data_IF_515857590827
#
_entry.id   IF_515857590827
#
_cell.length_a   1.000
_cell.length_b   1.000
_cell.length_c   1.000
_cell.angle_alpha   90.00
_cell.angle_beta   90.00
_cell.angle_gamma   90.00
#
_symmetry.space_group_name_H-M   'P 1'
#
loop_
_entity.id
_entity.type
_entity.pdbx_description
1 polymer ?
#
# COMPACT_ATOMS: atom_id res chain seq x y z
N UNK A 1 10.17 14.23 7.09
CA UNK A 1 11.33 13.25 8.09
C UNK A 1 10.75 12.40 8.82
N UNK A 2 10.84 11.47 8.78
CA UNK A 2 9.66 10.10 9.43
C UNK A 2 10.03 9.40 10.82
N UNK A 3 11.82 10.06 11.10
CA UNK A 3 11.98 9.29 12.30
C UNK A 3 12.32 7.75 12.16
N UNK A 4 12.37 6.84 11.13
CA UNK A 4 12.31 5.87 10.58
C UNK A 4 14.41 5.53 10.64
N UNK A 5 14.98 4.78 11.54
CA UNK A 5 16.65 4.79 11.24
C UNK A 5 16.98 3.51 10.30
N UNK A 6 18.04 3.47 10.15
CA UNK A 6 18.35 2.34 8.75
C UNK A 6 18.60 1.05 9.15
N UNK A 7 18.74 0.92 10.84
CA UNK A 7 19.07 -0.29 11.72
C UNK A 7 17.06 -0.68 10.87
N UNK A 8 16.40 -0.06 11.67
CA UNK A 8 14.76 -0.85 11.26
C UNK A 8 14.36 -1.67 10.21
N UNK A 9 15.04 -0.84 8.87
CA UNK A 9 14.82 -0.94 7.64
C UNK A 9 15.38 -2.44 6.96
N UNK A 10 16.77 -2.88 8.23
CA UNK A 10 17.77 -3.19 7.75
C UNK A 10 17.14 -4.88 7.32
N UNK A 11 16.35 -5.39 8.14
CA UNK A 11 15.55 -6.56 8.40
C UNK A 11 13.94 -6.20 7.77
N UNK A 12 13.37 -5.35 7.75
CA UNK A 12 12.16 -4.73 7.64
C UNK A 12 11.69 -6.05 6.48
N UNK A 13 10.51 -6.62 6.30
CA UNK A 13 10.03 -7.15 4.77
C UNK A 13 9.60 -6.47 3.61
N UNK A 14 10.06 -6.95 2.47
CA UNK A 14 10.15 -6.14 1.47
C UNK A 14 8.26 -5.31 1.10
N UNK A 15 8.23 -5.37 0.00
CA UNK A 15 6.98 -4.07 0.13
C UNK A 15 6.05 -5.27 -0.13
N UNK A 16 6.21 -6.01 -1.54
CA UNK A 16 4.91 -7.14 -1.47
C UNK A 16 4.57 -8.46 -0.46
N UNK A 17 5.97 -8.74 0.44
CA UNK A 17 5.35 -9.47 1.64
C UNK A 17 4.38 -8.30 2.78
N UNK A 18 5.31 -7.20 2.97
CA UNK A 18 4.14 -6.17 3.72
C UNK A 18 3.13 -6.05 3.26
N UNK A 19 2.96 -5.82 1.89
CA UNK A 19 1.16 -5.38 1.40
C UNK A 19 0.55 -6.94 1.68
N UNK A 20 1.44 -8.20 1.20
CA UNK A 20 0.53 -9.50 1.34
C UNK A 20 -0.38 -10.13 3.01
N UNK A 21 1.20 -9.38 4.27
CA UNK A 21 0.91 -9.70 5.10
C UNK A 21 -0.83 -8.12 5.72
N UNK A 22 -0.56 -7.13 5.68
CA UNK A 22 -1.74 -6.95 5.66
C UNK A 22 -3.21 -7.00 5.03
N UNK A 23 -3.05 -7.52 3.69
CA UNK A 23 -4.25 -8.24 3.22
C UNK A 23 -4.40 -9.63 3.83
N UNK A 24 -3.89 -10.33 3.93
CA UNK A 24 -4.22 -11.27 5.23
C UNK A 24 -4.36 -10.71 6.21
N UNK A 25 -4.42 -10.10 7.19
CA UNK A 25 -5.06 -9.09 8.08
C UNK A 25 -6.26 -8.65 8.38
N UNK A 26 -6.78 -8.00 6.83
CA UNK A 26 -7.85 -7.11 6.42
C UNK A 26 -8.54 -8.74 5.95
N UNK A 27 -8.04 -9.73 5.46
CA UNK A 27 -9.07 -11.00 5.02
C UNK A 27 -9.88 -11.10 4.43
N UNK A 28 -11.27 -11.36 4.27
CA UNK A 28 -12.31 -11.75 3.76
C UNK A 28 -13.13 -10.42 3.57
N UNK A 29 -12.59 -9.04 4.62
CA UNK A 29 -13.77 -8.20 4.67
C UNK A 29 -14.18 -7.43 3.32
N UNK A 30 -15.05 -6.73 3.35
CA UNK A 30 -15.11 -5.37 2.10
C UNK A 30 -14.24 -4.16 3.01
N UNK A 31 -13.70 -3.28 1.80
CA UNK A 31 -12.90 -2.71 2.50
C UNK A 31 -12.65 -1.10 1.74
N UNK A 32 -12.74 -0.08 2.06
CA UNK A 32 -11.87 1.39 0.96
C UNK A 32 -10.74 1.59 1.84
N UNK A 33 -9.65 2.12 1.32
CA UNK A 33 -8.53 2.96 1.66
C UNK A 33 -9.10 4.23 1.59
N UNK A 34 -8.98 4.90 2.94
CA UNK A 34 -9.12 6.23 3.39
C UNK A 34 -7.52 6.59 3.07
N UNK A 35 -7.49 8.26 2.58
CA UNK A 35 -5.53 8.88 2.44
C UNK A 35 -6.33 10.14 2.89
N UNK A 36 -5.32 10.73 3.56
CA UNK A 36 -5.45 12.63 3.72
C UNK A 36 -5.56 13.14 2.10
N UNK A 37 -4.55 12.77 1.33
CA UNK A 37 -4.30 13.32 0.29
C UNK A 37 -4.10 11.79 -1.04
N UNK A 38 -4.10 12.37 -2.25
CA UNK A 38 -4.02 11.19 -3.52
C UNK A 38 -2.19 10.93 -3.44
N UNK A 39 -1.38 11.50 -2.73
CA UNK A 39 -0.17 11.54 -2.73
C UNK A 39 0.49 9.71 -2.16
N UNK A 40 -0.63 9.21 -1.39
CA UNK A 40 -0.17 7.77 -1.10
C UNK A 40 -0.49 6.70 -1.51
N UNK A 41 -1.33 7.24 -2.35
CA UNK A 41 -2.02 6.15 -2.86
C UNK A 41 -1.04 5.77 -5.06
N UNK A 42 -0.42 7.25 -5.15
CA UNK A 42 0.62 7.58 -6.18
C UNK A 42 1.68 7.13 -5.75
N UNK A 43 2.11 7.05 -4.73
CA UNK A 43 3.32 7.01 -4.14
C UNK A 43 3.64 5.41 -4.23
N UNK A 44 2.46 4.88 -3.76
CA UNK A 44 2.28 2.92 -3.80
C UNK A 44 2.14 2.37 -5.07
N UNK A 45 1.40 2.75 -5.61
CA UNK A 45 1.31 2.80 -7.22
C UNK A 45 2.51 2.31 -7.92
N UNK A 46 3.17 3.95 -7.77
CA UNK A 46 4.66 3.59 -8.73
C UNK A 46 5.42 2.75 -8.19
N UNK A 47 5.75 2.59 -6.95
CA UNK A 47 6.98 1.40 -6.25
C UNK A 47 6.53 0.26 -6.56
N UNK A 48 5.24 -0.37 -6.72
CA UNK A 48 4.33 -1.29 -7.14
C UNK A 48 4.95 -1.72 -8.31
N UNK A 49 4.79 -1.23 -9.78
CA UNK A 49 4.94 -0.85 -10.59
C UNK A 49 6.71 -0.59 -10.97
N UNK A 50 7.04 0.08 -10.06
CA UNK A 50 9.09 -0.26 -10.49
C UNK A 50 9.96 -0.98 -10.08
N UNK A 51 8.71 -2.21 -9.07
CA UNK A 51 9.52 -2.54 -8.63
C UNK A 51 8.83 -4.27 -9.54
N UNK A 52 8.04 -3.96 -10.48
CA UNK A 52 7.66 -5.24 -11.23
C UNK A 52 6.78 -6.25 -10.69
N UNK A 53 6.00 -6.00 -9.49
CA UNK A 53 5.26 -6.26 -8.58
C UNK A 53 3.63 -6.73 -9.37
N UNK A 54 4.05 -8.49 -9.60
CA UNK A 54 2.21 -8.36 -10.50
C UNK A 54 1.59 -9.15 -9.97
N UNK A 55 1.60 -9.62 -8.38
CA UNK A 55 0.56 -10.25 -7.18
C UNK A 55 -0.82 -9.88 -7.78
N UNK A 56 -1.86 -10.54 -8.04
CA UNK A 56 -3.09 -10.14 -8.47
C UNK A 56 -3.97 -9.04 -7.53
N UNK A 57 -4.07 -9.92 -6.16
CA UNK A 57 -4.78 -8.93 -4.60
C UNK A 57 -3.78 -7.89 -4.45
N UNK A 58 -2.31 -7.63 -4.68
CA UNK A 58 -1.68 -6.08 -4.57
C UNK A 58 -2.14 -5.71 -5.79
N UNK A 59 -1.99 -5.74 -6.91
CA UNK A 59 -2.64 -4.96 -7.98
C UNK A 59 -4.20 -4.57 -7.74
N UNK A 60 -5.43 -5.38 -7.19
CA UNK A 60 -6.80 -4.95 -6.88
C UNK A 60 -6.39 -4.08 -6.01
N UNK A 61 -5.74 -4.42 -4.57
CA UNK A 61 -5.50 -3.57 -3.52
C UNK A 61 -4.81 -2.40 -4.32
N UNK A 62 -4.13 -2.01 -4.86
CA UNK A 62 -3.90 -0.54 -5.86
C UNK A 62 -4.57 -0.08 -6.77
N UNK A 63 -5.94 -0.39 -6.77
CA UNK A 63 -6.98 -0.41 -8.05
C UNK A 63 -7.74 1.28 -7.29
N UNK A 64 -7.48 2.11 -8.04
CA UNK A 64 -8.22 3.58 -7.59
C UNK A 64 -9.65 3.52 -6.90
N UNK A 65 -10.30 2.86 -7.69
CA UNK A 65 -11.64 2.53 -6.95
C UNK A 65 -11.85 2.18 -5.65
N UNK A 66 -10.51 1.92 -5.03
CA UNK A 66 -10.27 0.96 -3.67
C UNK A 66 -10.16 2.66 -2.77
N UNK A 67 -9.51 3.83 -3.37
CA UNK A 67 -8.88 4.73 -2.79
C UNK A 67 -9.82 5.74 -2.82
N UNK A 68 -9.91 6.05 -1.43
CA UNK A 68 -10.83 7.36 -0.78
C UNK A 68 -10.10 8.75 -0.35
N UNK A 69 -9.88 9.62 -1.58
CA UNK A 69 -9.33 11.02 -0.87
C UNK A 69 -10.13 11.66 0.30
N UNK A 70 -9.60 12.01 1.60
CA UNK A 70 -10.67 12.30 2.35
C UNK A 70 -10.61 14.02 2.61
N UNK A 71 -10.60 14.77 1.08
CA UNK A 71 -10.45 16.21 0.67
C UNK A 71 -11.29 16.23 -0.15
N UNK A 72 -11.88 14.77 -0.48
CA UNK A 72 -13.50 14.99 -1.42
C UNK A 72 -14.48 14.60 -1.12
N UNK A 73 -14.50 14.54 0.58
CA UNK A 73 -15.43 14.11 1.28
C UNK A 73 -16.49 15.64 2.48
#
# INVERSE_FOLDING_TARGET
MTGITNDQIKYAPMLEEAVIHLLEWIGNREYKVFAWSNTDYRQLKHEIQSKGITNPEILEFVNQDRWIEKTRI
#
